data_IF_063816807322
#
_entry.id   IF_063816807322
#
_cell.length_a   1.000
_cell.length_b   1.000
_cell.length_c   1.000
_cell.angle_alpha   90.00
_cell.angle_beta   90.00
_cell.angle_gamma   90.00
#
_symmetry.space_group_name_H-M   'P 1'
#
loop_
_entity.id
_entity.type
_entity.pdbx_description
1 polymer ?
#
# COMPACT_ATOMS: atom_id res chain seq x y z
N UNK A 1 -3.57 -17.91 -15.92
CA UNK A 1 -2.56 -16.09 -15.49
C UNK A 1 -2.25 -16.33 -13.87
N UNK A 2 -1.25 -16.16 -13.91
CA UNK A 2 -0.34 -14.92 -12.67
C UNK A 2 -0.46 -14.01 -12.69
N UNK A 3 -0.88 -13.54 -11.03
CA UNK A 3 -1.43 -12.42 -10.65
C UNK A 3 -0.65 -11.69 -9.40
N UNK A 4 -0.15 -10.32 -9.67
CA UNK A 4 0.62 -9.84 -8.74
C UNK A 4 -0.53 -8.86 -7.53
N UNK A 5 0.20 -9.04 -6.68
CA UNK A 5 -0.71 -8.39 -5.40
C UNK A 5 0.34 -7.77 -4.57
N UNK A 6 -0.01 -6.38 -4.56
CA UNK A 6 0.98 -5.41 -3.65
C UNK A 6 0.00 -4.51 -2.64
N UNK A 7 0.55 -4.53 -1.00
CA UNK A 7 -0.44 -4.22 -0.54
C UNK A 7 0.21 -3.05 -0.10
N UNK A 8 -0.56 -2.12 0.48
CA UNK A 8 -0.51 -1.09 0.92
C UNK A 8 1.02 -0.95 1.70
N UNK A 9 1.23 0.83 2.51
CA UNK A 9 1.93 0.59 3.27
C UNK A 9 3.11 1.82 3.22
N UNK A 10 2.48 2.77 2.37
CA UNK A 10 3.05 4.09 2.67
C UNK A 10 4.32 3.84 1.89
N UNK A 11 5.15 4.56 2.27
CA UNK A 11 6.99 4.75 1.99
C UNK A 11 7.49 3.10 2.02
N UNK A 12 6.75 2.06 2.92
CA UNK A 12 7.15 0.67 2.62
C UNK A 12 7.12 0.31 1.29
N UNK A 13 6.39 0.91 0.68
CA UNK A 13 6.15 0.13 -1.02
C UNK A 13 7.43 -0.05 -2.02
N UNK A 14 8.25 1.33 -1.35
CA UNK A 14 9.75 0.74 -1.94
C UNK A 14 10.40 -0.84 -1.50
N UNK A 15 9.78 -1.17 -0.42
CA UNK A 15 10.42 -2.54 -0.39
C UNK A 15 9.78 -3.58 -1.73
N UNK A 16 8.85 -3.52 -2.25
CA UNK A 16 8.46 -4.17 -3.10
C UNK A 16 9.21 -4.00 -4.06
N UNK A 17 9.39 -2.40 -4.54
CA UNK A 17 10.33 -2.28 -5.88
C UNK A 17 11.44 -3.34 -5.71
N UNK A 18 11.91 -3.25 -4.36
CA UNK A 18 13.36 -4.19 -4.52
C UNK A 18 12.98 -5.51 -4.64
N UNK A 19 11.38 -6.69 -4.12
CA UNK A 19 11.53 -7.88 -3.93
C UNK A 19 11.27 -7.86 -6.01
N UNK A 20 10.66 -7.25 -6.64
CA UNK A 20 10.42 -7.13 -7.77
C UNK A 20 11.58 -6.90 -8.73
N UNK A 21 12.77 -6.28 -8.20
CA UNK A 21 14.54 -6.43 -9.22
C UNK A 21 14.27 -7.69 -9.11
N UNK A 22 14.12 -8.49 -7.84
CA UNK A 22 14.80 -9.80 -7.84
C UNK A 22 14.03 -10.71 -8.56
N UNK A 23 12.82 -10.26 -8.65
CA UNK A 23 11.59 -10.92 -9.88
C UNK A 23 12.15 -10.87 -11.04
N UNK A 24 12.87 -9.71 -11.50
CA UNK A 24 12.69 -9.48 -12.55
C UNK A 24 14.18 -9.86 -13.29
N UNK A 25 15.18 -10.32 -12.37
CA UNK A 25 16.23 -10.86 -12.33
C UNK A 25 16.18 -12.23 -12.95
N UNK A 26 15.09 -13.03 -11.94
CA UNK A 26 14.73 -14.33 -11.98
C UNK A 26 14.27 -14.68 -13.61
N UNK A 27 13.13 -14.08 -13.89
CA UNK A 27 12.84 -13.37 -14.98
C UNK A 27 13.50 -13.60 -16.78
N UNK A 28 14.26 -12.59 -16.10
CA UNK A 28 14.92 -12.55 -17.39
C UNK A 28 15.79 -13.83 -17.74
N UNK A 29 16.39 -14.05 -16.67
CA UNK A 29 17.63 -15.17 -16.47
C UNK A 29 16.63 -16.58 -17.06
N UNK A 30 15.16 -16.46 -17.20
CA UNK A 30 14.94 -17.71 -17.77
C UNK A 30 13.88 -17.66 -18.99
N UNK A 31 14.54 -16.20 -19.72
CA UNK A 31 14.04 -15.89 -20.81
C UNK A 31 12.01 -16.03 -20.78
N UNK A 32 11.79 -15.31 -19.47
CA UNK A 32 10.24 -14.77 -19.01
C UNK A 32 10.28 -13.66 -19.09
N UNK A 33 9.65 -13.43 -20.14
CA UNK A 33 9.66 -11.75 -20.88
C UNK A 33 8.77 -10.78 -19.88
N UNK A 34 7.69 -11.02 -19.12
CA UNK A 34 6.63 -10.55 -18.25
C UNK A 34 5.80 -12.33 -17.43
N UNK A 35 6.18 -12.09 -16.05
CA UNK A 35 5.43 -13.49 -15.46
C UNK A 35 4.32 -13.09 -14.92
N UNK A 36 3.51 -11.95 -14.94
CA UNK A 36 2.21 -11.42 -14.68
C UNK A 36 1.65 -10.82 -15.80
N UNK A 37 -0.04 -11.53 -15.31
CA UNK A 37 -0.96 -11.12 -16.41
C UNK A 37 -2.23 -9.95 -15.79
N UNK A 38 -1.89 -9.76 -14.23
CA UNK A 38 -3.02 -9.15 -13.46
C UNK A 38 -2.18 -8.71 -12.46
N UNK A 39 -2.33 -7.16 -12.20
CA UNK A 39 -1.52 -6.38 -11.34
C UNK A 39 -2.63 -6.01 -10.09
N UNK A 40 -2.43 -6.02 -9.41
CA UNK A 40 -3.50 -5.91 -8.26
C UNK A 40 -3.01 -4.90 -7.28
N UNK A 41 -3.37 -3.75 -6.85
CA UNK A 41 -2.56 -2.52 -6.15
C UNK A 41 -3.74 -2.09 -5.25
N UNK A 42 -3.00 -1.62 -3.37
CA UNK A 42 -3.67 -0.53 -2.43
C UNK A 42 -3.18 0.54 -1.89
N UNK A 43 -3.07 1.72 -1.91
CA UNK A 43 -2.07 2.34 -1.54
C UNK A 43 -1.34 2.48 -2.51
N UNK A 44 0.24 2.47 -1.27
CA UNK A 44 1.16 2.60 -1.93
C UNK A 44 1.36 1.38 -3.11
N UNK A 45 1.21 0.23 -3.12
CA UNK A 45 1.03 -1.01 -3.75
C UNK A 45 -0.06 0.02 -4.68
N UNK A 46 -0.67 0.73 -5.13
CA UNK A 46 -1.68 1.04 -6.35
C UNK A 46 -0.53 1.60 -7.35
N UNK A 47 0.51 2.39 -6.64
CA UNK A 47 1.45 3.20 -7.46
C UNK A 47 1.99 2.11 -7.92
N UNK A 48 2.13 1.10 -7.74
CA UNK A 48 3.92 0.07 -8.07
C UNK A 48 2.48 -0.66 -9.02
N UNK A 49 1.77 -0.84 -9.01
CA UNK A 49 0.67 -1.84 -9.38
C UNK A 49 0.40 -1.31 -11.17
N UNK A 50 0.16 0.21 -11.14
CA UNK A 50 -0.18 0.96 -12.33
C UNK A 50 0.96 0.84 -12.97
N UNK A 51 2.19 1.42 -11.78
CA UNK A 51 3.49 1.57 -12.57
C UNK A 51 4.00 0.15 -13.90
N UNK A 52 3.80 -1.12 -12.81
CA UNK A 52 4.41 -2.06 -13.65
C UNK A 52 3.01 -2.56 -14.83
N UNK A 53 1.57 -2.13 -14.55
CA UNK A 53 0.77 -2.29 -15.48
C UNK A 53 0.91 -1.49 -16.88
N UNK A 54 1.80 -0.57 -16.65
CA UNK A 54 1.62 0.17 -17.73
C UNK A 54 3.19 0.17 -18.61
N UNK A 55 3.74 -0.92 -17.79
CA UNK A 55 5.47 -1.42 -18.44
C UNK A 55 5.32 -3.14 -18.84
N UNK A 56 4.10 -3.48 -18.83
CA UNK A 56 3.91 -4.78 -18.99
C UNK A 56 4.73 -5.72 -20.43
N UNK A 57 4.63 -4.77 -21.37
CA UNK A 57 5.09 -5.25 -22.24
C UNK A 57 7.09 -5.47 -21.88
N UNK A 58 7.51 -4.62 -21.10
CA UNK A 58 9.01 -4.36 -21.11
C UNK A 58 9.11 -4.81 -19.32
N UNK A 59 8.68 -5.74 -18.59
CA UNK A 59 8.32 -5.73 -17.24
C UNK A 59 9.31 -5.79 -16.68
N UNK A 60 11.04 -5.94 -17.01
CA UNK A 60 12.33 -6.03 -16.25
C UNK A 60 12.76 -4.48 -16.47
N UNK A 61 12.28 -3.42 -17.38
CA UNK A 61 12.52 -2.61 -17.18
C UNK A 61 11.57 -1.22 -16.72
N UNK A 62 10.46 -1.81 -16.72
CA UNK A 62 9.49 -1.21 -16.28
C UNK A 62 9.65 -1.29 -14.34
N UNK A 63 10.15 -2.60 -13.82
CA UNK A 63 10.62 -2.77 -12.60
C UNK A 63 11.86 -1.87 -12.28
N UNK A 64 13.07 -1.43 -13.30
CA UNK A 64 14.21 -0.78 -13.09
C UNK A 64 13.62 0.40 -12.53
N UNK A 65 13.08 1.32 -13.13
CA UNK A 65 12.08 2.35 -13.54
C UNK A 65 11.61 2.87 -12.51
N UNK A 66 11.22 1.54 -11.84
CA UNK A 66 10.15 2.01 -10.77
C UNK A 66 11.08 1.74 -9.69
N UNK A 67 12.25 1.15 -9.26
CA UNK A 67 13.33 1.04 -8.59
C UNK A 67 13.75 2.65 -8.78
N UNK A 68 14.04 3.30 -9.41
CA UNK A 68 14.36 4.80 -9.49
C UNK A 68 13.99 5.56 -8.80
N UNK A 69 12.70 5.09 -9.25
CA UNK A 69 11.58 6.17 -8.38
C UNK A 69 11.54 6.56 -6.91
N UNK A 70 11.84 5.37 -6.45
CA UNK A 70 11.26 4.99 -5.06
C UNK A 70 12.63 5.19 -4.08
N UNK A 71 13.84 5.10 -5.26
CA UNK A 71 15.28 5.50 -4.67
C UNK A 71 15.78 6.90 -4.59
N UNK A 72 14.50 7.56 -5.30
CA UNK A 72 14.50 9.38 -5.96
C UNK A 72 13.37 9.83 -4.98
N UNK A 73 12.91 9.29 -4.61
CA UNK A 73 11.44 9.99 -3.87
C UNK A 73 11.90 10.49 -2.56
N UNK A 74 11.20 12.14 -2.66
CA UNK A 74 11.49 12.70 -1.23
C UNK A 74 10.47 13.04 -0.55
N UNK A 75 10.32 13.24 0.81
CA UNK A 75 8.88 13.77 1.41
C UNK A 75 8.40 15.23 0.63
N UNK A 76 8.41 15.96 -0.24
CA UNK A 76 8.30 16.68 -0.45
C UNK A 76 7.82 16.98 -1.64
N UNK A 77 7.80 16.20 -2.47
CA UNK A 77 7.62 15.24 -3.69
C UNK A 77 6.20 14.59 -3.08
N UNK A 78 5.64 13.99 -1.81
CA UNK A 78 4.86 13.06 -2.11
C UNK A 78 3.88 14.16 -0.91
N UNK A 79 4.08 15.40 -0.13
CA UNK A 79 3.18 15.77 0.55
C UNK A 79 4.36 17.18 1.08
N UNK A 80 3.19 18.53 0.70
CA UNK A 80 3.60 19.64 1.19
C UNK A 80 3.03 19.87 2.56
N UNK A 81 3.67 20.69 3.70
CA UNK A 81 3.29 21.30 5.20
C UNK A 81 3.22 22.50 4.99
N UNK A 82 1.86 23.36 5.12
CA UNK A 82 2.04 25.09 5.82
C UNK A 82 1.52 25.18 7.14
N UNK A 83 2.50 25.56 7.50
CA UNK A 83 3.21 25.45 8.86
C UNK A 83 2.24 26.31 9.80
N UNK A 84 1.24 27.82 8.67
CA UNK A 84 -0.16 28.14 9.11
C UNK A 84 -1.01 27.44 9.63
N UNK A 85 -1.41 26.52 8.56
CA UNK A 85 -2.23 26.12 8.28
C UNK A 85 -2.73 24.74 9.15
N UNK A 86 -1.26 24.01 9.89
CA UNK A 86 -1.18 23.21 10.90
C UNK A 86 -1.50 24.07 12.27
N UNK A 87 -0.68 24.97 12.46
CA UNK A 87 -1.30 25.38 13.40
C UNK A 87 -2.84 25.70 13.91
N UNK A 88 -3.55 26.43 13.00
CA UNK A 88 -4.94 26.85 12.69
C UNK A 88 -5.42 25.45 12.93
N UNK A 89 -5.29 24.56 12.24
CA UNK A 89 -6.53 23.61 12.12
C UNK A 89 -5.74 22.84 14.07
N UNK A 90 -4.44 22.29 14.38
CA UNK A 90 -4.77 22.29 15.75
C UNK A 90 -5.76 22.62 16.25
N UNK A 91 -5.35 24.05 16.91
CA UNK A 91 -6.24 24.90 17.38
C UNK A 91 -7.96 24.91 17.16
N UNK A 92 -8.13 24.10 15.78
CA UNK A 92 -9.79 24.12 15.49
C UNK A 92 -10.55 22.85 15.84
N UNK A 93 -8.82 21.84 15.54
CA UNK A 93 -9.49 20.54 16.31
C UNK A 93 -10.38 20.54 17.54
N UNK A 94 -9.31 21.47 18.41
CA UNK A 94 -9.38 21.47 19.71
C UNK A 94 -10.82 22.06 20.13
N UNK A 95 -10.87 23.52 19.57
CA UNK A 95 -12.14 23.91 19.60
C UNK A 95 -13.08 23.24 19.09
N UNK A 96 -13.30 22.50 18.21
CA UNK A 96 -14.08 22.03 17.57
C UNK A 96 -14.87 20.25 18.48
N UNK A 97 -13.88 19.79 19.04
CA UNK A 97 -14.13 18.58 19.95
C UNK A 97 -14.61 19.25 21.48
N UNK A 98 -14.11 20.58 21.86
CA UNK A 98 -14.37 20.98 22.78
C UNK A 98 -15.96 21.25 23.46
N UNK A 99 -16.69 22.46 22.08
CA UNK A 99 -17.45 22.91 21.81
C UNK A 99 -18.58 21.82 20.87
N UNK A 100 -18.52 21.34 20.73
CA UNK A 100 -19.62 20.00 20.65
C UNK A 100 -20.32 20.87 19.03
N UNK A 101 -19.46 21.83 18.09
CA UNK A 101 -20.49 22.58 17.30
C UNK A 101 -19.50 21.54 16.47
N UNK A 102 -20.08 20.76 15.50
CA UNK A 102 -19.95 20.59 13.94
C UNK A 102 -20.23 21.85 13.18
N UNK A 103 -19.68 22.90 13.53
CA UNK A 103 -19.97 24.13 12.18
C UNK A 103 -19.74 23.16 10.87
N UNK A 104 -21.02 23.16 10.31
CA UNK A 104 -21.09 22.89 8.39
C UNK A 104 -20.27 23.61 7.52
N UNK A 105 -18.94 24.20 8.03
CA UNK A 105 -18.07 24.98 7.16
C UNK A 105 -16.99 23.47 6.35
N UNK A 106 -16.98 23.44 5.35
CA UNK A 106 -16.68 22.83 4.26
C UNK A 106 -15.25 23.42 4.41
N UNK A 107 -14.46 22.26 5.61
CA UNK A 107 -12.68 22.08 5.31
C UNK A 107 -12.73 20.91 5.58
N UNK A 108 -12.78 20.60 3.92
CA UNK A 108 -11.75 19.34 4.12
C UNK A 108 -10.02 19.42 3.92
N UNK A 109 -9.87 20.13 5.00
CA UNK A 109 -8.57 20.10 5.37
C UNK A 109 -7.73 19.44 5.91
N UNK A 110 -7.09 18.55 5.48
CA UNK A 110 -6.24 17.25 5.81
C UNK A 110 -4.96 18.05 6.45
N UNK A 111 -3.72 17.13 7.35
CA UNK A 111 -2.81 17.74 7.87
C UNK A 111 -1.87 17.69 6.65
N UNK A 112 -1.67 17.01 5.48
CA UNK A 112 -0.93 17.50 4.95
C UNK A 112 -1.65 17.45 3.23
N UNK A 113 -1.27 17.97 2.29
CA UNK A 113 -1.45 18.62 1.12
C UNK A 113 -0.82 17.56 0.13
N UNK A 114 -1.17 16.55 -0.53
CA UNK A 114 -1.21 16.02 -1.36
C UNK A 114 -0.83 15.98 -2.70
N UNK A 115 -0.67 17.00 -3.10
CA UNK A 115 -0.90 18.05 -4.55
C UNK A 115 0.73 17.49 -5.30
N UNK A 116 1.97 17.59 -4.36
CA UNK A 116 2.94 17.39 -5.03
C UNK A 116 2.86 15.17 -5.43
N UNK A 117 2.51 14.41 -4.59
CA UNK A 117 1.94 13.20 -4.80
C UNK A 117 1.55 13.45 -6.42
N UNK A 118 0.02 14.13 -6.77
CA UNK A 118 -0.43 13.80 -7.81
C UNK A 118 0.70 14.14 -8.44
N UNK A 119 1.19 15.08 -8.84
CA UNK A 119 2.17 15.54 -9.93
C UNK A 119 3.24 14.63 -10.17
N UNK A 120 3.77 14.16 -8.61
CA UNK A 120 4.48 12.59 -9.49
C UNK A 120 4.14 12.05 -9.92
N UNK A 121 3.03 11.35 -9.70
CA UNK A 121 2.24 10.46 -10.67
C UNK A 121 2.10 10.93 -12.27
N UNK A 122 1.67 11.94 -12.32
CA UNK A 122 1.21 12.61 -13.71
C UNK A 122 2.63 12.48 -14.63
N UNK A 123 3.98 13.10 -13.90
CA UNK A 123 5.33 13.17 -14.20
C UNK A 123 5.78 11.70 -15.13
N UNK A 124 5.22 10.88 -14.14
CA UNK A 124 6.34 9.45 -14.24
C UNK A 124 5.57 8.57 -14.58
N UNK A 125 4.47 8.60 -14.44
CA UNK A 125 3.31 7.55 -14.58
C UNK A 125 2.11 7.42 -16.68
N UNK A 126 2.44 7.21 -17.74
CA UNK A 126 1.77 7.49 -18.58
C UNK A 126 0.35 6.04 -18.34
N UNK A 127 -0.45 6.61 -17.85
CA UNK A 127 -1.44 5.64 -17.39
C UNK A 127 -2.44 5.06 -18.84
N UNK A 128 -2.10 5.88 -20.04
CA UNK A 128 -2.79 5.42 -21.30
C UNK A 128 -1.95 4.32 -21.97
N UNK A 129 -0.81 3.82 -21.30
CA UNK A 129 -0.45 2.56 -21.48
C UNK A 129 -1.07 1.53 -21.03
N UNK A 130 -1.66 1.99 -19.96
CA UNK A 130 -2.32 0.75 -19.21
C UNK A 130 -3.58 -0.05 -20.46
N UNK A 131 -4.39 0.73 -21.02
CA UNK A 131 -4.99 0.50 -22.17
C UNK A 131 -4.26 -0.31 -23.05
N UNK A 132 -3.54 -0.12 -24.19
CA UNK A 132 -2.46 -0.25 -24.82
C UNK A 132 -1.75 -1.67 -24.37
N UNK A 133 -1.60 -1.81 -23.17
CA UNK A 133 -1.10 -2.93 -22.70
C UNK A 133 -2.17 -4.52 -22.77
N UNK A 134 -3.25 -3.79 -22.09
CA UNK A 134 -4.35 -4.90 -22.75
C UNK A 134 -4.60 -5.09 -23.92
N UNK A 135 -5.06 -4.25 -25.43
CA UNK A 135 -4.93 -4.22 -26.03
C UNK A 135 -4.35 -4.88 -27.06
N UNK A 136 -2.69 -4.99 -26.39
CA UNK A 136 -1.91 -6.11 -27.03
C UNK A 136 -1.58 -7.30 -26.29
N UNK A 137 -2.67 -7.34 -25.37
CA UNK A 137 -2.53 -9.21 -24.61
C UNK A 137 -1.57 -9.15 -23.53
N UNK A 138 -0.35 -8.05 -23.68
CA UNK A 138 0.79 -8.11 -22.71
C UNK A 138 0.09 -7.97 -20.99
N UNK A 139 -0.92 -7.15 -20.90
CA UNK A 139 -1.84 -7.39 -19.93
C UNK A 139 -2.90 -7.58 -20.16
N UNK A 140 -3.59 -8.59 -19.07
CA UNK A 140 -5.05 -9.41 -18.63
C UNK A 140 -5.84 -7.79 -18.07
N UNK A 141 -5.43 -7.68 -16.70
CA UNK A 141 -6.03 -6.65 -16.13
C UNK A 141 -5.03 -5.79 -15.09
N UNK A 142 -4.93 -4.82 -14.53
CA UNK A 142 -5.01 -4.24 -13.57
C UNK A 142 -6.35 -3.81 -12.48
N UNK A 143 -5.84 -3.35 -11.33
CA UNK A 143 -7.07 -3.01 -10.77
C UNK A 143 -6.37 -2.63 -9.25
N UNK A 144 -7.07 -1.36 -8.77
CA UNK A 144 -6.52 -0.65 -7.15
C UNK A 144 -7.77 -0.41 -6.44
N UNK A 145 -7.96 -0.44 -5.27
CA UNK A 145 -8.76 -0.34 -4.56
C UNK A 145 -9.03 0.51 -3.74
N UNK A 146 -9.95 1.50 -3.51
CA UNK A 146 -9.92 2.63 -2.93
C UNK A 146 -11.40 2.36 -1.77
N UNK A 147 -11.70 3.36 -0.86
CA UNK A 147 -12.55 3.23 0.47
C UNK A 147 -13.95 4.50 -0.06
N UNK A 148 -14.68 4.33 -0.65
CA UNK A 148 -15.75 4.97 -1.03
C UNK A 148 -16.13 5.97 0.51
N UNK A 149 -16.28 7.09 0.52
CA UNK A 149 -16.78 7.54 2.15
C UNK A 149 -18.13 7.30 2.00
N UNK A 150 -18.89 7.85 1.14
CA UNK A 150 -19.94 7.72 1.60
C UNK A 150 -21.08 6.56 1.57
N UNK A 151 -20.79 5.43 1.37
CA UNK A 151 -21.46 4.05 1.69
C UNK A 151 -20.33 3.59 2.50
N UNK A 152 -19.49 3.98 2.64
CA UNK A 152 -18.33 2.89 3.30
C UNK A 152 -17.80 1.45 2.84
N UNK A 153 -18.04 1.47 1.68
CA UNK A 153 -17.39 0.82 0.92
C UNK A 153 -16.47 0.70 -0.08
N UNK A 154 -15.87 -0.63 -0.10
CA UNK A 154 -14.23 -0.61 -1.22
C UNK A 154 -15.01 -0.52 -2.13
N UNK A 155 -14.51 -0.12 -3.22
CA UNK A 155 -14.73 0.01 -4.77
C UNK A 155 -13.20 -0.71 -5.41
N UNK A 156 -13.26 -1.49 -6.01
CA UNK A 156 -12.10 -1.79 -7.02
C UNK A 156 -12.41 -1.01 -8.41
N UNK A 157 -11.48 -0.17 -8.61
CA UNK A 157 -11.45 0.39 -9.65
C UNK A 157 -10.50 -0.47 -11.05
N UNK A 158 -10.85 -1.06 -11.92
CA UNK A 158 -10.40 -2.09 -13.00
C UNK A 158 -10.47 -2.12 -13.95
N UNK A 159 -9.03 -1.67 -14.75
CA UNK A 159 -9.07 -1.51 -16.34
C UNK A 159 -8.90 -3.31 -17.17
N UNK A 160 -9.22 -3.41 -17.72
CA UNK A 160 -9.35 -4.85 -18.00
C UNK A 160 -9.57 -5.45 -19.64
N UNK A 161 -9.43 -6.41 -20.22
CA UNK A 161 -9.85 -7.19 -20.99
C UNK A 161 -11.10 -6.92 -21.04
N UNK A 162 -11.64 -7.23 -22.27
CA UNK A 162 -13.41 -7.18 -22.03
C UNK A 162 -13.69 -8.74 -21.48
N UNK A 163 -13.57 -9.86 -21.44
CA UNK A 163 -13.69 -10.68 -21.12
C UNK A 163 -13.55 -10.78 -19.64
N UNK A 164 -13.06 -9.97 -18.98
CA UNK A 164 -12.95 -9.65 -17.21
C UNK A 164 -14.27 -9.26 -16.82
N UNK A 165 -14.75 -10.09 -15.85
CA UNK A 165 -15.87 -10.21 -14.96
C UNK A 165 -15.75 -9.01 -14.14
N UNK A 166 -17.09 -8.04 -13.70
CA UNK A 166 -17.26 -7.48 -12.64
C UNK A 166 -18.10 -8.19 -11.42
N UNK A 167 -17.13 -7.72 -10.10
CA UNK A 167 -17.91 -8.55 -8.86
C UNK A 167 -18.46 -7.77 -7.83
N UNK A 168 -19.30 -8.19 -7.23
CA UNK A 168 -20.52 -7.54 -5.98
C UNK A 168 -20.16 -8.50 -4.92
N UNK A 169 -19.77 -8.10 -3.48
CA UNK A 169 -19.92 -8.74 -2.60
C UNK A 169 -20.27 -7.68 -1.34
N UNK A 170 -20.52 -7.83 -0.21
CA UNK A 170 -21.14 -7.34 1.19
C UNK A 170 -19.94 -6.37 1.33
N UNK A 171 -20.62 -5.12 1.29
CA UNK A 171 -19.78 -3.65 1.04
C UNK A 171 -18.00 -3.92 0.16
N UNK A 172 -18.41 -4.63 -0.75
CA UNK A 172 -17.21 -4.33 -2.04
C UNK A 172 -17.71 -4.74 -3.35
N UNK A 173 -17.16 -4.18 -3.91
CA UNK A 173 -17.43 -4.41 -5.44
C UNK A 173 -16.66 -3.62 -6.69
N UNK A 174 -16.50 -3.87 -7.86
CA UNK A 174 -15.93 -3.68 -8.51
C UNK A 174 -16.21 -3.05 -9.89
N UNK A 175 -15.64 -2.10 -10.40
CA UNK A 175 -16.40 -1.37 -11.99
C UNK A 175 -15.02 -1.32 -12.56
N UNK A 176 -15.57 -0.78 -13.93
CA UNK A 176 -15.08 -0.87 -14.99
C UNK A 176 -14.48 0.51 -15.31
N UNK A 177 -13.33 0.67 -14.89
CA UNK A 177 -12.74 2.29 -15.43
C UNK A 177 -11.24 2.37 -15.93
N UNK A 178 -11.25 3.34 -16.77
CA UNK A 178 -10.01 3.54 -16.82
C UNK A 178 -8.97 4.30 -15.99
N UNK A 179 -7.86 4.18 -15.85
CA UNK A 179 -6.85 4.19 -14.55
C UNK A 179 -6.76 5.31 -14.71
N UNK A 180 -6.60 6.59 -13.93
CA UNK A 180 -5.86 7.35 -13.98
C UNK A 180 -5.17 8.31 -12.42
N UNK A 181 -4.41 9.09 -12.67
CA UNK A 181 -4.30 9.57 -11.07
C UNK A 181 -5.04 9.87 -10.17
N UNK A 182 -6.49 9.83 -10.65
CA UNK A 182 -7.23 10.71 -9.52
C UNK A 182 -7.78 8.80 -8.62
N UNK A 183 -7.44 7.92 -9.03
CA UNK A 183 -8.00 6.74 -8.63
C UNK A 183 -6.51 5.80 -8.09
N UNK A 184 -5.59 6.29 -7.87
CA UNK A 184 -4.43 6.46 -7.46
C UNK A 184 -4.31 6.90 -6.23
N UNK A 185 -4.52 8.04 -6.23
CA UNK A 185 -4.49 9.52 -5.16
C UNK A 185 -5.93 8.67 -4.18
N UNK A 186 -6.93 8.00 -4.79
CA UNK A 186 -8.43 7.88 -3.79
C UNK A 186 -7.62 6.62 -3.19
N UNK A 187 -6.89 5.73 -3.90
CA UNK A 187 -6.59 4.64 -3.00
C UNK A 187 -5.57 4.85 -2.21
N UNK A 188 -4.92 5.92 -2.02
CA UNK A 188 -3.42 6.10 -1.33
C UNK A 188 -3.61 7.38 -0.50
N UNK A 189 -5.35 7.90 -0.62
CA UNK A 189 -5.41 8.87 0.84
C UNK A 189 -5.65 8.73 2.27
N UNK A 190 -4.72 8.35 3.02
CA UNK A 190 -4.33 8.08 4.28
C UNK A 190 -5.72 8.84 4.93
N UNK A 191 -6.67 7.87 5.60
CA UNK A 191 -7.19 8.86 6.50
C UNK A 191 -6.46 10.10 7.64
N UNK A 192 -7.59 11.11 7.92
CA UNK A 192 -6.73 11.56 8.94
C UNK A 192 -5.60 12.72 8.47
N UNK A 193 -4.78 12.00 7.64
CA UNK A 193 -3.26 12.58 7.24
C UNK A 193 -3.60 12.76 5.57
N UNK A 194 -4.13 12.51 4.86
CA UNK A 194 -4.06 12.87 3.62
C UNK A 194 -5.65 13.22 3.12
N UNK A 195 -5.76 14.62 1.87
CA UNK A 195 -7.30 14.90 1.91
C UNK A 195 -8.13 13.65 1.28
N UNK A 196 -9.08 13.95 1.35
CA UNK A 196 -10.28 13.02 0.54
C UNK A 196 -10.03 13.23 -0.45
N UNK A 197 -9.68 11.92 -1.60
CA UNK A 197 -9.32 12.23 -3.00
C UNK A 197 -10.75 12.76 -3.65
N UNK A 198 -11.14 13.07 -4.88
CA UNK A 198 -11.82 12.96 -5.58
C UNK A 198 -12.17 12.23 -6.90
N UNK A 199 -12.64 11.37 -6.95
CA UNK A 199 -12.40 10.12 -8.15
C UNK A 199 -13.65 10.21 -8.43
N UNK A 200 -14.11 9.65 -10.00
CA UNK A 200 -15.71 9.47 -10.59
C UNK A 200 -16.78 9.53 -10.00
N UNK A 201 -16.79 11.20 -9.76
CA UNK A 201 -17.59 11.70 -8.59
C UNK A 201 -18.07 11.60 -7.41
N UNK A 202 -16.72 10.78 -6.97
CA UNK A 202 -17.01 10.35 -5.35
C UNK A 202 -15.93 10.73 -4.56
N UNK A 203 -16.11 10.59 -3.27
CA UNK A 203 -14.89 10.93 -2.54
C UNK A 203 -14.43 10.20 -1.79
N UNK A 204 -12.83 9.26 -1.81
CA UNK A 204 -12.41 8.32 -1.28
C UNK A 204 -11.53 8.41 -0.19
N UNK A 205 -11.02 7.50 0.53
CA UNK A 205 -9.68 7.54 1.24
C UNK A 205 -9.14 6.33 0.97
N UNK A 206 -8.22 6.20 1.71
CA UNK A 206 -7.42 4.79 1.47
C UNK A 206 -8.06 3.46 1.38
N UNK A 207 -7.63 2.61 0.84
CA UNK A 207 -8.39 1.28 0.37
C UNK A 207 -8.00 0.53 1.05
N UNK A 208 -7.14 0.61 1.89
CA UNK A 208 -6.20 -0.95 3.16
C UNK A 208 -7.39 -0.38 4.20
N UNK A 209 -8.19 0.50 4.80
CA UNK A 209 -9.21 0.84 5.72
C UNK A 209 -10.25 -0.57 5.37
N UNK A 210 -10.53 -0.92 4.42
CA UNK A 210 -11.86 -1.82 4.00
C UNK A 210 -11.53 -2.73 2.87
N UNK A 211 -9.99 -3.30 2.80
CA UNK A 211 -9.33 -4.39 1.66
C UNK A 211 -9.00 -4.86 2.75
N UNK A 212 -10.13 -5.85 3.86
CA UNK A 212 -9.72 -7.10 4.13
C UNK A 212 -9.61 -8.20 3.70
N UNK A 213 -9.42 -8.32 2.36
CA UNK A 213 -9.10 -9.73 0.91
C UNK A 213 -8.69 -9.14 0.03
N UNK A 214 -7.30 -8.21 0.18
CA UNK A 214 -5.93 -7.97 -0.81
C UNK A 214 -6.20 -8.65 -2.16
N UNK A 215 -6.17 -10.06 -2.21
CA UNK A 215 -6.20 -11.07 -2.87
C UNK A 215 -7.20 -11.49 -3.98
N UNK A 216 -8.52 -11.25 -3.23
CA UNK A 216 -9.35 -11.33 -3.60
C UNK A 216 -9.89 -10.85 -4.99
N UNK A 217 -9.50 -9.75 -5.36
CA UNK A 217 -9.29 -8.89 -6.61
C UNK A 217 -8.36 -9.85 -8.18
N UNK A 218 -7.20 -10.47 -7.51
CA UNK A 218 -6.45 -11.11 -8.40
C UNK A 218 -7.26 -12.50 -8.79
N UNK A 219 -7.92 -12.98 -7.60
CA UNK A 219 -9.13 -14.04 -8.23
C UNK A 219 -9.80 -14.14 -8.82
N UNK A 220 -11.08 -12.76 -8.69
CA UNK A 220 -12.15 -12.41 -9.39
C UNK A 220 -11.40 -12.28 -10.90
N UNK A 221 -10.61 -11.49 -10.74
CA UNK A 221 -9.97 -11.64 -12.45
C UNK A 221 -9.52 -12.50 -12.90
N UNK A 222 -9.21 -13.79 -12.31
CA UNK A 222 -8.99 -15.38 -13.32
C UNK A 222 -7.62 -15.73 -12.63
N UNK A 223 -6.73 -15.18 -11.95
CA UNK A 223 -5.56 -15.45 -11.58
C UNK A 223 -5.32 -16.94 -10.82
N UNK A 224 -5.02 -17.82 -11.35
CA UNK A 224 -4.79 -19.18 -10.63
C UNK A 224 -3.41 -19.52 -9.87
N UNK A 225 -2.68 -18.59 -9.80
CA UNK A 225 -1.53 -18.32 -9.18
C UNK A 225 -1.13 -16.80 -8.79
N UNK A 226 -1.16 -16.92 -7.48
CA UNK A 226 -0.97 -15.47 -7.09
C UNK A 226 0.40 -15.17 -6.79
N UNK A 227 1.05 -14.05 -6.78
CA UNK A 227 2.61 -13.70 -5.70
C UNK A 227 2.16 -12.46 -5.21
N UNK A 228 2.44 -12.78 -3.83
CA UNK A 228 1.68 -11.75 -2.82
C UNK A 228 3.16 -10.79 -2.70
N UNK A 229 3.30 -9.59 -2.55
CA UNK A 229 4.38 -8.68 -1.83
C UNK A 229 3.80 -7.97 -0.73
N UNK A 230 3.78 -8.55 0.52
CA UNK A 230 3.53 -7.53 2.01
C UNK A 230 4.95 -6.65 2.43
N UNK A 231 4.27 -5.88 2.90
CA UNK A 231 5.36 -4.22 3.62
C UNK A 231 5.50 -4.89 4.94
N UNK A 232 5.05 -5.73 5.88
CA UNK A 232 5.12 -6.17 6.95
C UNK A 232 5.83 -7.08 7.63
N UNK A 233 6.55 -7.51 8.87
CA UNK A 233 6.88 -8.56 8.81
C UNK A 233 6.36 -9.48 9.94
N UNK A 234 6.47 -11.13 9.86
CA UNK A 234 5.45 -11.66 9.98
C UNK A 234 6.15 -12.26 11.32
N UNK A 235 7.14 -12.04 11.52
CA UNK A 235 7.74 -12.45 12.77
C UNK A 235 7.63 -11.69 14.11
N UNK A 236 7.59 -11.48 15.15
CA UNK A 236 8.17 -10.62 16.47
C UNK A 236 9.09 -10.11 16.67
N UNK A 237 9.19 -8.93 16.66
CA UNK A 237 10.87 -8.22 16.49
C UNK A 237 11.12 -8.64 18.29
N UNK A 238 12.57 -8.27 17.96
CA UNK A 238 13.24 -8.24 19.42
C UNK A 238 12.54 -7.13 20.17
N UNK A 239 12.19 -5.93 19.73
CA UNK A 239 11.65 -4.89 19.85
C UNK A 239 10.46 -4.83 20.62
N UNK A 240 9.81 -5.74 20.10
CA UNK A 240 7.94 -6.00 20.52
C UNK A 240 8.05 -6.85 21.97
N UNK A 241 8.97 -7.83 22.18
CA UNK A 241 9.16 -8.15 22.98
C UNK A 241 9.73 -7.38 24.37
N UNK A 242 11.07 -5.93 24.11
CA UNK A 242 11.21 -5.20 24.94
C UNK A 242 10.06 -4.08 25.19
N UNK A 243 9.02 -3.73 24.36
CA UNK A 243 7.82 -3.28 24.73
C UNK A 243 6.74 -3.95 25.45
N UNK A 244 6.63 -5.34 25.61
CA UNK A 244 6.33 -6.28 26.82
C UNK A 244 6.58 -5.92 28.15
N UNK A 245 7.82 -4.94 28.15
CA UNK A 245 8.50 -5.15 29.47
C UNK A 245 8.43 -3.48 30.20
N UNK A 246 8.01 -2.59 29.17
CA UNK A 246 7.09 -1.26 29.69
C UNK A 246 5.66 -1.58 30.74
N UNK A 247 6.15 -0.88 31.56
CA UNK A 247 4.93 -1.06 33.13
C UNK A 247 4.00 0.08 32.58
N UNK A 248 4.46 0.92 31.84
CA UNK A 248 3.75 2.62 31.30
C UNK A 248 2.73 2.28 30.77
N UNK A 249 1.00 3.28 31.14
CA UNK A 249 0.10 3.21 30.38
C UNK A 249 0.47 3.45 28.74
N UNK A 250 0.02 3.05 27.78
CA UNK A 250 0.59 3.45 26.26
C UNK A 250 -0.35 4.99 26.01
N UNK A 251 0.62 5.42 25.63
CA UNK A 251 -0.10 7.27 24.98
C UNK A 251 -0.68 7.19 24.07
N UNK A 252 -1.92 8.02 23.90
CA UNK A 252 -2.30 8.59 22.59
C UNK A 252 -2.34 7.93 21.59
N UNK A 253 -1.06 8.73 21.23
CA UNK A 253 -0.57 8.44 20.09
C UNK A 253 0.08 7.15 20.08
N UNK A 254 0.74 6.67 20.51
CA UNK A 254 1.24 4.95 20.41
C UNK A 254 -0.53 4.20 20.32
N UNK A 255 -1.33 4.57 21.04
CA UNK A 255 -2.74 3.84 20.74
C UNK A 255 -3.41 4.08 19.32
N UNK A 256 -3.39 5.56 18.64
CA UNK A 256 -3.52 5.34 17.02
C UNK A 256 -2.94 4.74 16.22
N UNK A 257 -1.22 4.92 16.29
CA UNK A 257 -0.23 4.35 15.73
C UNK A 257 -0.36 3.19 15.72
N UNK A 258 -1.43 2.14 16.82
CA UNK A 258 -1.78 0.48 16.54
C UNK A 258 -2.72 0.52 15.82
N UNK A 259 -3.58 1.23 16.05
CA UNK A 259 -5.36 1.55 15.28
C UNK A 259 -5.18 1.57 13.63
N UNK A 260 -3.95 3.02 13.51
CA UNK A 260 -3.39 2.72 12.13
C UNK A 260 -3.26 2.06 11.41
N UNK A 261 -2.01 1.13 11.95
CA UNK A 261 -0.98 0.11 11.44
C UNK A 261 -2.08 -1.35 11.52
N UNK A 262 -3.02 -1.72 12.17
CA UNK A 262 -3.89 -2.50 12.48
C UNK A 262 -4.70 -2.30 11.20
N UNK A 263 -5.38 -1.14 10.93
CA UNK A 263 -6.47 -1.00 9.58
C UNK A 263 -5.74 -1.00 8.15
N UNK A 264 -4.38 -0.49 8.49
CA UNK A 264 -3.93 -0.11 6.92
C UNK A 264 -2.60 -1.41 6.41
N UNK A 265 -2.14 -2.32 7.59
CA UNK A 265 -1.23 -3.27 7.49
C UNK A 265 -1.62 -4.57 6.92
N UNK A 266 -2.86 -4.98 8.38
CA UNK A 266 -3.12 -6.92 8.82
C UNK A 266 -3.49 -6.76 7.42
N UNK A 267 -4.54 -6.83 6.62
CA UNK A 267 -4.99 -7.37 5.94
C UNK A 267 -4.68 -8.43 5.11
N UNK A 268 -3.34 -7.98 4.52
CA UNK A 268 -2.95 -9.70 3.99
C UNK A 268 -2.77 -10.61 4.55
N UNK A 269 -1.76 -10.38 5.93
CA UNK A 269 -2.10 -11.77 6.91
C UNK A 269 -3.13 -12.38 7.31
N UNK A 270 -4.17 -11.63 7.34
CA UNK A 270 -5.61 -11.99 7.63
C UNK A 270 -5.89 -13.21 6.28
N UNK A 271 -5.69 -12.48 4.72
CA UNK A 271 -6.25 -12.79 3.80
C UNK A 271 -5.59 -14.22 3.32
N UNK A 272 -4.15 -13.76 3.98
CA UNK A 272 -3.08 -15.51 3.19
C UNK A 272 -3.66 -16.77 4.39
N UNK A 273 -3.86 -16.37 5.62
CA UNK A 273 -4.44 -17.32 6.70
C UNK A 273 -6.14 -18.14 5.74
N UNK A 274 -6.66 -17.52 5.48
CA UNK A 274 -7.99 -17.94 5.07
C UNK A 274 -7.78 -18.38 4.13
N UNK A 275 -6.90 -18.18 3.10
CA UNK A 275 -6.29 -18.60 1.54
C UNK A 275 -5.57 -20.03 1.93
N UNK A 276 -5.01 -20.06 2.77
CA UNK A 276 -4.40 -21.70 3.13
C UNK A 276 -5.20 -22.51 3.97
N UNK A 277 -6.11 -21.90 5.45
CA UNK A 277 -7.15 -22.93 5.27
C UNK A 277 -8.46 -23.16 3.81
N UNK A 278 -8.39 -22.23 2.93
CA UNK A 278 -9.45 -22.80 1.88
C UNK A 278 -8.98 -23.85 1.31
N UNK A 279 -7.39 -23.61 0.52
CA UNK A 279 -6.71 -24.79 0.21
C UNK A 279 -6.62 -25.57 0.68
N UNK A 280 -5.97 -25.96 2.54
CA UNK A 280 -5.98 -27.35 3.19
C UNK A 280 -7.63 -27.64 3.10
N UNK A 281 -8.68 -26.77 3.24
CA UNK A 281 -9.77 -27.66 3.09
C UNK A 281 -10.18 -28.28 1.91
N UNK A 282 -10.07 -27.69 0.36
CA UNK A 282 -10.65 -27.96 -1.10
C UNK A 282 -9.55 -29.62 -1.35
N UNK A 283 -7.93 -29.76 0.00
CA UNK A 283 -7.48 -30.75 -0.49
C UNK A 283 -7.92 -32.08 0.36
N UNK A 284 -8.90 -31.65 0.74
CA UNK A 284 -9.50 -32.92 1.62
C UNK A 284 -10.62 -33.08 1.00
N UNK A 285 -11.58 -32.52 0.08
CA UNK A 285 -12.43 -32.56 -0.80
C UNK A 285 -12.43 -33.07 -2.06
N UNK A 286 -12.90 -34.31 -2.08
CA UNK A 286 -13.28 -34.93 -3.35
C UNK A 286 -13.09 -33.84 -4.82
N UNK A 287 -12.31 -34.44 -5.53
CA UNK A 287 -11.90 -33.18 -6.92
C UNK A 287 -13.51 -33.29 -7.45
N UNK A 288 -14.41 -34.37 -7.66
CA UNK A 288 -15.55 -34.16 -8.43
C UNK A 288 -16.71 -33.53 -7.35
N UNK A 289 -16.79 -32.89 -6.54
CA UNK A 289 -17.18 -31.79 -5.66
C UNK A 289 -16.75 -30.47 -5.65
N UNK A 290 -15.60 -30.40 -6.08
CA UNK A 290 -15.02 -29.05 -6.69
C UNK A 290 -16.05 -28.03 -7.41
N UNK A 291 -16.44 -28.30 -8.46
CA UNK A 291 -17.44 -27.89 -9.32
C UNK A 291 -18.82 -27.18 -8.66
N UNK A 292 -18.83 -28.38 -8.06
CA UNK A 292 -20.64 -28.59 -7.25
C UNK A 292 -20.24 -27.08 -5.98
N UNK A 293 -19.89 -27.35 -5.92
CA UNK A 293 -18.88 -26.02 -4.50
C UNK A 293 -18.13 -25.24 -4.68
N UNK A 294 -18.15 -24.76 -5.80
CA UNK A 294 -17.61 -23.71 -6.68
C UNK A 294 -16.04 -23.14 -5.64
N UNK A 295 -15.37 -24.34 -4.99
CA UNK A 295 -14.24 -24.05 -4.45
C UNK A 295 -13.29 -24.36 -5.85
N UNK A 296 -12.02 -23.02 -5.63
CA UNK A 296 -11.24 -23.34 -6.49
C UNK A 296 -9.62 -23.42 -5.50
N UNK A 297 -8.82 -24.15 -5.72
CA UNK A 297 -7.04 -23.44 -4.85
C UNK A 297 -6.64 -23.02 -5.72
N UNK A 298 -5.90 -22.14 -4.72
CA UNK A 298 -5.04 -21.03 -5.81
C UNK A 298 -4.00 -21.02 -5.17
N UNK A 299 -2.87 -21.42 -5.85
CA UNK A 299 -1.54 -21.38 -5.29
C UNK A 299 -0.94 -19.76 -5.30
N UNK A 300 -0.36 -19.93 -4.32
CA UNK A 300 0.49 -18.30 -3.71
C UNK A 300 1.97 -19.40 -3.27
N UNK A 301 2.35 -17.25 -3.66
CA UNK A 301 4.03 -17.40 -3.33
C UNK A 301 3.76 -15.88 -2.73
N UNK A 302 4.03 -16.09 -1.35
CA UNK A 302 4.07 -14.79 0.00
C UNK A 302 5.81 -14.49 0.15
N UNK A 303 5.73 -13.32 -0.13
CA UNK A 303 7.22 -12.32 0.27
C UNK A 303 7.02 -11.32 1.24
N UNK A 304 7.38 -11.43 2.00
CA UNK A 304 7.23 -10.44 3.26
C UNK A 304 8.52 -10.21 3.38
N UNK A 305 8.89 -8.63 4.33
CA UNK A 305 10.35 -8.32 5.08
C UNK A 305 10.29 -8.77 6.33
N UNK A 306 11.56 -9.48 6.21
CA UNK A 306 12.27 -10.55 7.74
C UNK A 306 12.40 -9.57 8.35
N UNK A 307 13.01 -8.16 8.42
CA UNK A 307 12.65 -7.14 9.28
C UNK A 307 12.00 -5.98 9.35
N UNK A 308 11.78 -5.44 10.49
CA UNK A 308 10.51 -4.11 10.49
C UNK A 308 11.14 -3.15 9.71
N UNK A 309 10.38 -2.76 8.31
CA UNK A 309 10.69 -1.96 7.69
C UNK A 309 10.72 -0.49 8.46
N UNK A 310 9.67 -0.52 9.69
CA UNK A 310 9.86 1.06 10.24
C UNK A 310 10.69 1.03 10.75
N UNK A 311 11.30 0.48 11.93
CA UNK A 311 12.57 0.08 12.85
C UNK A 311 14.11 0.83 11.49
N UNK A 312 14.36 0.37 10.07
CA UNK A 312 14.99 0.41 9.62
C UNK A 312 14.74 2.25 9.39
N UNK A 313 13.98 2.46 9.21
CA UNK A 313 13.41 3.93 8.57
C UNK A 313 13.60 4.85 10.09
N UNK A 314 13.59 4.30 11.26
CA UNK A 314 13.87 5.13 12.38
C UNK A 314 15.23 5.72 12.52
N UNK A 315 16.31 4.83 11.93
CA UNK A 315 17.52 5.34 11.78
C UNK A 315 17.97 6.31 10.99
N UNK A 316 16.91 6.42 9.92
CA UNK A 316 17.47 7.31 9.04
C UNK A 316 16.27 8.40 9.58
N UNK A 317 15.67 8.49 10.37
CA UNK A 317 14.79 9.92 10.85
C UNK A 317 16.03 11.15 10.98
N UNK A 318 16.69 11.10 11.34
CA UNK A 318 17.63 11.76 10.93
C UNK A 318 17.38 13.23 9.82
N UNK A 319 17.61 12.24 8.85
CA UNK A 319 17.20 12.70 7.64
C UNK A 319 15.87 13.34 6.93
N UNK A 320 14.81 13.25 8.02
CA UNK A 320 13.72 13.83 7.73
C UNK A 320 13.35 15.53 7.99
N UNK A 321 12.47 16.49 7.17
CA UNK A 321 12.51 17.19 7.58
C UNK A 321 12.06 17.65 9.21
N UNK A 322 12.29 18.97 9.83
CA UNK A 322 12.36 18.99 10.90
C UNK A 322 10.71 18.81 11.80
N UNK A 323 9.86 19.76 10.45
CA UNK A 323 7.95 18.69 11.31
C UNK A 323 8.04 17.97 11.07
N UNK A 324 8.27 17.08 10.08
CA UNK A 324 7.86 15.89 9.87
C UNK A 324 8.71 14.64 11.18
N UNK A 325 9.60 15.28 11.78
CA UNK A 325 10.33 14.33 13.07
C UNK A 325 9.58 15.21 14.15
N UNK A 326 8.95 16.45 14.39
CA UNK A 326 7.77 16.97 15.39
C UNK A 326 6.73 16.44 15.31
N UNK A 327 6.02 15.92 14.42
CA UNK A 327 4.87 15.19 14.31
C UNK A 327 5.14 13.70 14.64
N UNK A 328 6.21 13.33 13.64
CA UNK A 328 6.20 11.74 14.52
C UNK A 328 6.49 11.66 15.87
N UNK A 329 7.64 12.77 16.32
CA UNK A 329 7.49 12.59 18.26
C UNK A 329 6.52 12.63 18.67
N UNK A 330 5.29 13.45 18.72
CA UNK A 330 3.96 13.78 18.53
C UNK A 330 3.44 12.41 19.01
N UNK A 331 3.58 11.69 17.58
CA UNK A 331 3.03 10.54 17.66
C UNK A 331 3.48 9.42 18.66
N UNK A 332 4.67 9.75 19.45
CA UNK A 332 5.34 8.85 20.19
C UNK A 332 6.74 8.11 19.82
N UNK A 333 7.79 8.19 20.73
CA UNK A 333 8.99 7.96 19.87
C UNK A 333 8.69 6.38 19.42
N UNK A 334 9.08 5.67 18.24
CA UNK A 334 9.80 4.88 17.38
C UNK A 334 10.60 4.67 18.73
N UNK A 335 10.39 3.48 19.04
CA UNK A 335 11.10 2.68 20.49
C UNK A 335 12.79 2.78 20.20
N UNK A 336 12.62 3.87 20.71
CA UNK A 336 14.60 4.07 21.03
C UNK A 336 15.29 5.03 21.62
N UNK A 337 15.13 4.83 22.56
CA UNK A 337 15.57 5.73 23.86
C UNK A 337 17.30 5.72 23.37
N UNK A 338 17.48 6.69 22.47
CA UNK A 338 18.59 7.32 21.68
C UNK A 338 19.00 8.50 23.13
N UNK A 339 19.48 8.23 24.23
CA UNK A 339 19.92 9.22 24.98
C UNK A 339 21.69 9.38 24.42
N UNK A 340 22.03 9.98 23.47
CA UNK A 340 22.86 10.46 22.72
C UNK A 340 23.94 11.12 23.84
N UNK A 341 24.62 9.58 24.21
CA UNK A 341 26.31 9.90 24.75
C UNK A 341 27.47 10.71 23.14
N UNK A 342 27.63 11.62 23.86
CA UNK A 342 28.45 12.16 22.33
C UNK A 342 30.16 11.30 23.31
N UNK A 343 30.21 10.60 22.67
CA UNK A 343 31.81 10.19 22.81
C UNK A 343 32.58 9.45 21.18
N UNK A 344 32.84 10.80 20.52
CA UNK A 344 34.37 9.56 20.14
C UNK A 344 34.24 9.11 18.72
N UNK A 345 34.69 9.40 18.12
CA UNK A 345 35.68 9.25 16.93
C UNK A 345 35.17 8.20 15.83
N UNK A 346 35.31 7.84 14.70
CA UNK A 346 35.01 7.45 13.67
C UNK A 346 35.92 5.92 13.09
N UNK A 347 35.31 5.06 12.63
CA UNK A 347 36.13 4.01 11.66
C UNK A 347 35.66 3.56 10.71
N UNK A 348 36.04 3.86 9.19
CA UNK A 348 35.91 3.05 8.12
C UNK A 348 35.36 1.58 8.02
N UNK A 349 34.82 1.44 7.00
CA UNK A 349 34.97 0.53 5.68
C UNK A 349 33.66 -0.68 5.95
N UNK A 350 33.35 -0.47 4.99
CA UNK A 350 32.67 -1.23 3.98
C UNK A 350 33.47 -2.45 3.58
N UNK A 351 33.20 -3.73 4.05
CA UNK A 351 33.67 -4.60 3.13
C UNK A 351 32.84 -4.62 1.81
N UNK A 352 33.54 -4.58 0.79
CA UNK A 352 33.20 -5.33 -1.02
C UNK A 352 33.20 -6.85 -0.49
N UNK A 353 31.94 -7.47 -0.76
CA UNK A 353 31.66 -8.76 -1.71
C UNK A 353 29.80 -8.89 -1.89
#
# INVERSE_FOLDING_TARGET
MIGLVLSGGGARGAYQAGVLSAVAEIATANNVKNPFKIYTGVSAGSINACFLAAHADEFARGVEKLRDLWSGITADQVFSTDFLTLGKMGLKWIGDLSLGKFSGLESHKALLDTTPLNDLLKNNLDFSRIQKMIETGDLYAAAITALEYKTSTAITFVEANKKAKMWKRSRRYSEFTQLASEHVMASSAIPLLFPPAYASNRYFGDGCVRNLVPCSAAIHLGAEKIFVVSVRTQNATAEDQKALEDPNPPSLARVLNIVLNAVLLDGVEVDMERMKRINDFVDQVPASLHEKLNFKKVNYLWVSPNEDLGLLAANMASHLPRIVRYILKGLGPPCCSCSARTSGAPSTAWPKR
#
